data_IF_591323682254
#
_entry.id   IF_591323682254
#
_cell.length_a   1.000
_cell.length_b   1.000
_cell.length_c   1.000
_cell.angle_alpha   90.00
_cell.angle_beta   90.00
_cell.angle_gamma   90.00
#
_symmetry.space_group_name_H-M   'P 1'
#
loop_
_entity.id
_entity.type
_entity.pdbx_description
1 polymer ?
#
# COMPACT_ATOMS: atom_id res chain seq x y z
N UNK A 1 -8.31 0.56 -7.79
CA UNK A 1 -7.40 1.43 -8.70
C UNK A 1 -7.09 0.49 -9.98
N UNK A 2 -7.37 -0.88 -10.01
CA UNK A 2 -6.63 -1.23 -11.21
C UNK A 2 -7.81 -0.48 -12.23
N UNK A 3 -9.48 -0.58 -12.20
CA UNK A 3 -10.34 -0.23 -12.92
C UNK A 3 -9.93 1.48 -13.38
N UNK A 4 -9.68 2.20 -12.48
CA UNK A 4 -9.69 3.34 -11.97
C UNK A 4 -8.18 3.99 -13.57
N UNK A 5 -7.14 3.11 -13.17
CA UNK A 5 -6.20 3.26 -14.08
C UNK A 5 -6.13 2.70 -15.44
N UNK A 6 -7.11 2.28 -15.98
CA UNK A 6 -7.65 1.91 -17.54
C UNK A 6 -8.92 2.87 -17.68
N UNK A 7 -9.03 4.28 -17.31
CA UNK A 7 -10.11 4.55 -17.87
C UNK A 7 -9.70 5.73 -18.65
N UNK A 8 -9.54 5.87 -19.93
CA UNK A 8 -9.35 6.98 -20.44
C UNK A 8 -10.42 7.55 -21.56
N UNK A 9 -10.53 9.10 -22.21
CA UNK A 9 -11.45 9.83 -22.71
C UNK A 9 -10.68 10.72 -23.81
N UNK A 10 -11.89 10.05 -24.86
CA UNK A 10 -11.80 10.69 -26.23
C UNK A 10 -10.73 12.08 -26.43
N UNK A 11 -12.10 12.78 -25.49
CA UNK A 11 -11.25 14.14 -25.28
C UNK A 11 -10.37 14.65 -24.35
N UNK A 12 -9.08 15.16 -25.38
CA UNK A 12 -8.37 15.37 -24.34
C UNK A 12 -8.12 16.09 -23.09
N UNK A 13 -9.09 17.54 -23.00
CA UNK A 13 -9.58 18.56 -21.92
C UNK A 13 -10.00 17.51 -20.78
N UNK A 14 -11.35 16.71 -21.48
CA UNK A 14 -11.71 16.02 -20.25
C UNK A 14 -10.88 14.69 -19.67
N UNK A 15 -9.99 14.18 -20.56
CA UNK A 15 -8.97 13.17 -20.10
C UNK A 15 -8.16 13.85 -19.36
N UNK A 16 -7.21 15.05 -19.38
CA UNK A 16 -6.76 15.53 -17.99
C UNK A 16 -7.41 15.65 -16.84
N UNK A 17 -8.24 15.85 -16.81
CA UNK A 17 -9.47 15.95 -15.64
C UNK A 17 -9.88 14.27 -15.01
N UNK A 18 -9.79 13.30 -15.77
CA UNK A 18 -9.88 11.94 -15.17
C UNK A 18 -8.53 11.73 -15.06
N UNK A 19 -7.44 11.82 -15.53
CA UNK A 19 -5.81 11.73 -15.00
C UNK A 19 -5.68 12.57 -13.43
N UNK A 20 -6.35 13.39 -13.39
CA UNK A 20 -6.05 13.93 -12.04
C UNK A 20 -6.77 13.60 -10.66
N UNK A 21 -8.27 12.50 -11.18
CA UNK A 21 -8.67 12.07 -10.23
C UNK A 21 -8.39 10.57 -10.46
N UNK A 22 -7.79 9.99 -11.45
CA UNK A 22 -7.15 9.09 -11.16
C UNK A 22 -5.53 8.99 -9.96
N UNK A 23 -4.91 10.23 -10.46
CA UNK A 23 -4.20 10.44 -8.95
C UNK A 23 -4.69 10.64 -7.75
N UNK A 24 -5.70 10.70 -7.15
CA UNK A 24 -6.42 10.70 -6.18
C UNK A 24 -6.44 9.42 -5.45
N UNK A 25 -7.44 8.35 -6.34
CA UNK A 25 -7.62 6.71 -6.70
C UNK A 25 -5.94 6.16 -6.06
N UNK A 26 -4.92 6.44 -6.86
CA UNK A 26 -3.90 5.86 -6.65
C UNK A 26 -2.57 6.42 -5.43
N UNK A 27 -2.97 7.60 -4.74
CA UNK A 27 -2.15 8.21 -3.85
C UNK A 27 -3.55 7.51 -2.38
N UNK A 28 -4.73 7.05 -2.37
CA UNK A 28 -5.46 6.80 -1.46
C UNK A 28 -4.72 5.01 -1.43
N UNK A 29 -4.68 4.54 -2.48
CA UNK A 29 -4.53 3.49 -2.64
C UNK A 29 -2.63 3.06 -2.16
N UNK A 30 -1.59 3.69 -2.22
CA UNK A 30 -0.68 3.52 -1.95
C UNK A 30 -0.45 4.18 -0.59
N UNK A 31 -1.23 4.47 0.01
CA UNK A 31 -1.28 5.35 1.77
C UNK A 31 -2.27 4.21 2.35
N UNK A 32 -3.34 3.99 1.95
CA UNK A 32 -4.04 2.98 3.08
C UNK A 32 -4.62 1.72 2.29
N UNK A 33 -4.39 1.16 1.03
CA UNK A 33 -5.26 0.88 0.16
C UNK A 33 -6.24 -0.04 0.46
N UNK A 34 -7.24 0.69 0.54
CA UNK A 34 -8.67 0.70 0.66
C UNK A 34 -9.46 2.30 0.57
N UNK A 35 -10.76 2.61 0.04
CA UNK A 35 -11.36 3.42 0.34
C UNK A 35 -10.87 4.15 -0.61
N UNK A 36 -10.59 3.80 -2.15
CA UNK A 36 -10.25 4.69 -3.24
C UNK A 36 -11.44 5.60 -3.53
N UNK A 37 -12.68 4.56 -3.74
CA UNK A 37 -13.47 4.88 -4.52
C UNK A 37 -14.37 6.08 -3.65
N UNK A 38 -14.06 6.03 -2.52
CA UNK A 38 -14.75 7.46 -1.33
C UNK A 38 -14.10 8.45 -2.02
N UNK A 39 -12.81 8.10 -1.68
CA UNK A 39 -11.81 9.38 -2.30
C UNK A 39 -12.03 10.30 -3.79
N UNK A 40 -12.75 9.09 -4.53
CA UNK A 40 -12.77 9.49 -5.72
C UNK A 40 -14.33 10.14 -5.08
N UNK A 41 -15.23 10.28 -4.88
CA UNK A 41 -16.49 10.54 -4.34
C UNK A 41 -16.46 11.75 -3.83
N UNK A 42 -15.43 12.02 -3.13
CA UNK A 42 -15.05 12.90 -2.04
C UNK A 42 -14.32 14.07 -2.87
N UNK A 43 -13.23 13.86 -3.62
CA UNK A 43 -12.66 14.91 -4.52
C UNK A 43 -13.67 15.66 -5.65
N UNK A 44 -14.68 14.54 -6.23
CA UNK A 44 -15.47 14.71 -6.80
C UNK A 44 -16.65 16.34 -6.24
N UNK A 45 -16.79 15.78 -5.48
CA UNK A 45 -17.60 17.02 -4.50
C UNK A 45 -16.86 18.47 -4.36
N UNK A 46 -15.51 17.92 -3.60
CA UNK A 46 -15.13 19.10 -3.26
C UNK A 46 -15.01 20.02 -4.45
N UNK A 47 -14.21 19.21 -5.50
CA UNK A 47 -14.05 20.30 -6.84
C UNK A 47 -15.53 20.71 -7.33
N UNK A 48 -16.37 20.29 -7.59
CA UNK A 48 -17.78 20.68 -7.92
C UNK A 48 -18.61 21.72 -7.09
N UNK A 49 -18.17 21.57 -5.99
CA UNK A 49 -18.49 22.66 -4.76
C UNK A 49 -17.51 23.91 -4.91
N UNK A 50 -16.47 23.79 -4.89
CA UNK A 50 -15.26 24.71 -5.14
C UNK A 50 -15.03 25.74 -6.47
N UNK A 51 -15.22 25.07 -7.79
CA UNK A 51 -15.96 25.35 -8.63
C UNK A 51 -16.86 26.33 -8.76
N UNK A 52 -17.98 26.27 -8.24
CA UNK A 52 -19.58 27.13 -7.71
C UNK A 52 -18.73 28.61 -7.55
N UNK A 53 -17.90 28.51 -6.43
CA UNK A 53 -17.49 29.53 -5.50
C UNK A 53 -16.60 29.92 -6.77
N UNK A 54 -15.61 29.53 -7.05
CA UNK A 54 -14.66 30.01 -7.94
C UNK A 54 -15.84 31.15 -9.00
N UNK A 55 -16.26 30.48 -9.81
CA UNK A 55 -17.31 30.81 -10.82
C UNK A 55 -18.16 32.12 -10.26
N UNK A 56 -18.86 32.22 -8.57
CA UNK A 56 -19.23 33.85 -8.15
C UNK A 56 -18.36 34.35 -7.71
N UNK A 57 -16.72 34.15 -8.07
CA UNK A 57 -15.94 35.45 -8.04
C UNK A 57 -14.59 35.08 -6.52
N UNK A 58 -15.41 33.88 -5.56
CA UNK A 58 -13.88 33.50 -4.51
C UNK A 58 -12.85 33.37 -5.22
N UNK A 59 -11.75 33.76 -4.16
CA UNK A 59 -9.79 33.97 -4.88
C UNK A 59 -10.25 31.92 -4.50
N UNK A 60 -9.46 31.77 -5.78
CA UNK A 60 -9.18 30.36 -5.13
C UNK A 60 -7.98 29.63 -4.42
N UNK A 61 -7.37 30.51 -4.39
CA UNK A 61 -6.28 30.41 -3.16
C UNK A 61 -6.48 30.40 -1.80
N UNK A 62 -7.28 31.38 -1.45
CA UNK A 62 -8.23 31.35 -0.23
C UNK A 62 -9.39 30.10 -0.14
N UNK A 63 -9.65 30.11 -1.07
CA UNK A 63 -10.37 28.78 -0.93
C UNK A 63 -9.71 27.33 -0.84
N UNK A 64 -8.52 27.33 -1.29
CA UNK A 64 -7.27 26.24 -0.55
C UNK A 64 -7.03 26.37 0.30
N UNK A 65 -7.00 27.82 0.69
CA UNK A 65 -6.28 27.95 2.43
C UNK A 65 -7.57 27.03 3.43
N UNK A 66 -9.22 27.48 2.95
CA UNK A 66 -9.57 27.16 4.13
C UNK A 66 -10.08 25.70 3.59
N UNK A 67 -10.26 24.79 2.40
CA UNK A 67 -10.14 23.49 2.17
C UNK A 67 -8.56 23.10 3.25
N UNK A 68 -7.77 23.16 2.99
CA UNK A 68 -6.65 22.96 3.68
C UNK A 68 -6.61 23.00 5.22
N UNK A 69 -7.48 23.74 5.85
CA UNK A 69 -7.55 24.06 7.21
C UNK A 69 -9.00 23.14 7.83
N UNK A 70 -9.87 22.88 7.00
CA UNK A 70 -11.32 22.03 7.28
C UNK A 70 -10.45 20.69 7.22
N UNK A 71 -10.00 20.18 6.34
CA UNK A 71 -8.99 18.78 6.04
C UNK A 71 -8.45 18.56 7.56
N UNK A 72 -7.84 19.41 8.10
CA UNK A 72 -6.67 19.57 9.36
C UNK A 72 -7.81 19.05 10.83
N UNK A 73 -9.02 19.65 10.38
CA UNK A 73 -10.01 19.63 11.33
C UNK A 73 -10.90 18.33 11.24
N UNK A 74 -11.01 18.30 10.18
CA UNK A 74 -11.81 16.45 9.77
C UNK A 74 -10.97 15.72 9.97
N UNK A 75 -9.47 15.45 9.96
CA UNK A 75 -8.80 14.46 10.05
C UNK A 75 -8.71 14.22 11.86
N UNK A 76 -8.73 15.18 12.58
CA UNK A 76 -8.56 15.62 13.82
C UNK A 76 -9.80 14.55 14.49
N UNK A 77 -11.01 14.87 13.73
CA UNK A 77 -12.08 14.56 14.49
C UNK A 77 -12.24 13.27 13.74
N UNK A 78 -11.97 12.17 12.82
CA UNK A 78 -11.59 11.72 12.28
C UNK A 78 -11.12 10.37 13.37
N UNK A 79 -9.84 10.86 13.49
CA UNK A 79 -9.11 9.92 14.47
C UNK A 79 -9.62 9.80 16.22
N UNK A 80 -10.50 10.59 16.32
CA UNK A 80 -11.71 10.42 17.61
C UNK A 80 -12.40 9.28 17.52
N UNK A 81 -12.88 9.12 16.69
CA UNK A 81 -14.18 8.20 16.16
C UNK A 81 -13.73 7.11 15.46
N UNK A 82 -12.57 6.77 15.27
CA UNK A 82 -11.66 5.88 14.75
C UNK A 82 -11.94 4.43 15.91
N UNK A 83 -12.08 3.54 15.34
CA UNK A 83 -12.25 2.24 15.97
C UNK A 83 -10.48 1.45 15.61
N UNK A 84 -9.78 1.17 17.12
CA UNK A 84 -8.77 0.89 16.74
C UNK A 84 -8.88 -0.76 16.44
N UNK A 85 -8.29 -1.54 15.69
CA UNK A 85 -8.54 -3.06 15.31
C UNK A 85 -7.91 -4.15 16.38
N UNK A 86 -6.49 -3.07 16.87
CA UNK A 86 -5.66 -4.05 17.57
C UNK A 86 -5.20 -5.35 17.11
N UNK A 87 -5.51 -6.46 17.94
CA UNK A 87 -5.07 -7.36 17.66
C UNK A 87 -6.18 -8.92 17.75
N UNK A 88 -7.65 -7.87 17.33
CA UNK A 88 -8.96 -8.57 17.59
C UNK A 88 -8.74 -9.54 15.83
N UNK A 89 -8.84 -10.70 15.84
CA UNK A 89 -9.12 -11.48 15.06
C UNK A 89 -10.25 -11.22 14.38
N UNK A 90 -11.44 -11.35 15.26
CA UNK A 90 -12.38 -10.85 14.68
C UNK A 90 -12.67 -9.57 13.31
N UNK A 91 -12.32 -8.62 14.35
CA UNK A 91 -12.09 -7.00 13.69
C UNK A 91 -11.10 -7.07 12.66
N UNK A 92 -9.91 -8.05 12.40
CA UNK A 92 -9.36 -7.92 11.45
C UNK A 92 -10.05 -9.11 10.41
N UNK A 93 -11.10 -10.02 10.35
CA UNK A 93 -11.94 -10.90 9.13
C UNK A 93 -12.51 -9.86 9.16
N UNK A 94 -13.28 -8.94 9.65
CA UNK A 94 -14.46 -7.91 9.40
C UNK A 94 -13.77 -7.35 8.19
N UNK A 95 -12.49 -6.23 8.77
CA UNK A 95 -11.89 -5.87 7.82
C UNK A 95 -11.07 -6.03 6.01
N UNK A 96 -11.07 -7.12 6.72
CA UNK A 96 -10.59 -8.28 4.84
C UNK A 96 -11.92 -8.51 4.62
N UNK A 97 -12.60 -8.94 5.09
CA UNK A 97 -13.85 -9.00 4.41
C UNK A 97 -14.25 -8.46 3.88
N UNK A 98 -14.46 -6.93 4.37
CA UNK A 98 -14.96 -5.74 3.53
C UNK A 98 -14.15 -5.43 2.44
N UNK A 99 -12.76 -5.00 2.68
CA UNK A 99 -11.60 -5.33 1.34
C UNK A 99 -11.82 -6.41 0.36
N UNK A 100 -12.22 -7.37 0.26
CA UNK A 100 -12.64 -8.49 -0.66
C UNK A 100 -13.98 -8.24 -0.94
N UNK A 101 -14.71 -7.76 -1.22
CA UNK A 101 -15.92 -7.13 -1.65
C UNK A 101 -17.13 -8.23 -0.71
N UNK A 102 -17.18 -8.34 0.57
CA UNK A 102 -17.85 -8.85 1.81
C UNK A 102 -17.77 -10.58 1.71
N UNK A 103 -16.60 -10.67 0.67
CA UNK A 103 -16.42 -12.18 0.75
C UNK A 103 -15.57 -12.39 2.16
N UNK A 104 -16.13 -13.75 3.27
CA UNK A 104 -15.99 -13.41 4.50
C UNK A 104 -15.12 -15.14 4.26
N UNK A 105 -14.66 -15.33 3.31
CA UNK A 105 -14.32 -16.83 3.38
C UNK A 105 -12.74 -16.22 3.00
N UNK A 106 -13.17 -14.97 2.51
CA UNK A 106 -11.63 -14.53 2.25
C UNK A 106 -10.75 -14.13 3.43
N UNK A 107 -11.92 -13.04 3.89
CA UNK A 107 -11.67 -12.47 5.34
C UNK A 107 -11.37 -13.70 6.59
N UNK A 108 -11.65 -14.53 6.93
CA UNK A 108 -11.27 -15.69 7.37
C UNK A 108 -9.58 -16.00 7.16
N UNK A 109 -9.72 -16.55 5.96
CA UNK A 109 -8.18 -16.79 5.49
C UNK A 109 -7.10 -15.83 5.52
N UNK A 110 -7.27 -14.66 5.98
CA UNK A 110 -6.43 -12.94 5.80
C UNK A 110 -6.25 -13.26 7.27
N UNK A 111 -7.53 -13.54 7.94
CA UNK A 111 -7.41 -13.33 10.24
C UNK A 111 -6.24 -14.82 10.07
N UNK A 112 -6.57 -15.61 9.78
CA UNK A 112 -5.76 -16.55 9.88
C UNK A 112 -4.34 -16.51 8.97
N UNK A 113 -3.86 -16.18 8.40
CA UNK A 113 -2.65 -15.12 8.23
C UNK A 113 -1.55 -14.75 9.14
N UNK A 114 -2.80 -13.42 9.54
CA UNK A 114 -2.07 -12.48 10.49
C UNK A 114 -1.82 -12.94 11.96
N UNK A 115 -3.16 -13.77 12.22
CA UNK A 115 -2.67 -14.87 13.50
C UNK A 115 -1.48 -15.61 13.27
N UNK A 116 -0.83 -15.97 12.38
CA UNK A 116 0.46 -16.75 12.66
C UNK A 116 1.60 -15.63 12.34
N UNK A 117 1.25 -14.90 11.65
CA UNK A 117 2.78 -13.90 11.00
C UNK A 117 2.64 -12.88 12.16
N UNK A 118 1.70 -12.23 12.75
CA UNK A 118 1.38 -11.52 13.56
C UNK A 118 1.54 -9.86 12.60
N UNK A 119 1.89 -8.77 13.89
CA UNK A 119 1.62 -7.49 13.38
C UNK A 119 2.67 -7.02 12.46
N UNK A 120 4.02 -7.44 12.84
CA UNK A 120 5.29 -7.23 11.63
C UNK A 120 5.16 -8.44 10.65
N UNK A 121 4.23 -9.10 10.49
CA UNK A 121 4.66 -9.89 9.46
C UNK A 121 4.27 -9.10 8.58
N UNK A 122 4.58 -9.64 6.74
CA UNK A 122 4.13 -9.80 5.72
C UNK A 122 3.39 -10.82 4.98
N UNK A 123 2.21 -9.94 4.55
CA UNK A 123 1.30 -10.46 4.08
C UNK A 123 1.10 -10.40 2.69
N UNK A 124 1.37 -10.99 1.49
CA UNK A 124 1.41 -11.18 -0.11
C UNK A 124 0.00 -11.84 -0.17
N UNK A 125 -0.59 -11.04 -1.26
CA UNK A 125 -1.87 -12.73 -2.18
C UNK A 125 -0.63 -12.49 -3.63
N UNK A 126 -1.03 -13.65 -4.10
CA UNK A 126 -0.56 -13.83 -5.41
C UNK A 126 -1.70 -15.21 -6.02
N UNK A 127 -1.29 -15.44 -7.05
CA UNK A 127 -2.32 -16.28 -8.32
C UNK A 127 -1.44 -17.86 -7.77
N UNK A 128 -2.49 -18.41 -7.77
CA UNK A 128 -2.20 -19.99 -7.27
C UNK A 128 -2.65 -20.66 -8.79
N UNK A 129 -1.40 -21.58 -8.77
CA UNK A 129 -1.41 -22.70 -10.09
C UNK A 129 -2.12 -23.46 -9.81
N UNK A 130 -2.91 -23.65 -9.27
CA UNK A 130 -4.49 -24.61 -8.86
C UNK A 130 -5.71 -23.90 -8.61
N UNK A 131 -6.78 -24.23 -8.18
CA UNK A 131 -8.14 -23.96 -8.38
C UNK A 131 -8.65 -23.58 -6.79
N UNK A 132 -7.41 -24.22 -5.58
CA UNK A 132 -7.82 -23.82 -4.41
C UNK A 132 -7.13 -22.80 -4.00
N UNK A 133 -7.96 -22.29 -3.13
CA UNK A 133 -7.35 -20.95 -2.48
C UNK A 133 -6.88 -21.52 -0.61
N UNK A 134 -5.27 -21.53 -0.72
CA UNK A 134 -4.86 -21.52 0.76
C UNK A 134 -3.88 -20.48 1.50
N UNK A 135 -3.30 -20.89 2.61
CA UNK A 135 -2.34 -19.70 2.95
C UNK A 135 -0.86 -20.71 3.54
N UNK A 136 0.15 -20.52 2.68
CA UNK A 136 1.01 -20.76 3.14
C UNK A 136 1.92 -19.72 3.94
N UNK A 137 2.99 -20.31 5.11
CA UNK A 137 3.44 -19.71 6.01
C UNK A 137 4.86 -19.79 5.75
N UNK A 138 5.72 -18.80 5.58
CA UNK A 138 6.84 -19.00 5.47
C UNK A 138 7.62 -18.47 6.82
N UNK A 139 8.37 -18.88 7.88
CA UNK A 139 9.36 -18.72 8.83
C UNK A 139 10.64 -17.86 7.95
N UNK A 140 10.14 -16.15 8.49
CA UNK A 140 11.56 -15.19 7.84
C UNK A 140 10.97 -14.46 6.81
N UNK A 141 11.48 -13.64 6.08
CA UNK A 141 11.23 -13.18 4.75
C UNK A 141 11.83 -13.36 3.51
N UNK A 142 10.85 -13.16 2.53
CA UNK A 142 11.23 -13.59 1.21
C UNK A 142 11.38 -11.58 0.53
N UNK A 143 12.17 -11.51 -0.14
CA UNK A 143 13.03 -10.68 -1.41
C UNK A 143 12.78 -11.54 -2.64
N UNK A 144 12.45 -10.09 -3.46
CA UNK A 144 12.59 -10.59 -4.79
C UNK A 144 13.60 -10.38 -5.52
N UNK A 145 14.94 -9.94 -4.80
CA UNK A 145 15.91 -9.53 -5.43
C UNK A 145 16.92 -10.86 -4.39
N UNK A 146 17.66 -11.40 -5.22
CA UNK A 146 19.04 -12.08 -4.58
C UNK A 146 20.03 -11.69 -4.90
N UNK A 147 21.24 -12.83 -4.92
CA UNK A 147 22.48 -12.08 -4.55
C UNK A 147 23.18 -11.21 -5.96
N UNK A 148 23.70 -10.71 -6.34
CA UNK A 148 24.08 -9.53 -7.05
C UNK A 148 24.82 -10.10 -8.03
N UNK A 149 25.67 -11.38 -7.69
CA UNK A 149 26.42 -11.54 -8.83
C UNK A 149 26.67 -12.97 -8.75
N UNK A 150 26.76 -14.07 -9.77
CA UNK A 150 26.99 -15.66 -9.70
C UNK A 150 27.93 -15.86 -8.68
N UNK A 151 29.02 -15.05 -8.03
CA UNK A 151 30.21 -15.40 -7.45
C UNK A 151 29.74 -15.58 -6.25
N UNK A 152 28.91 -14.88 -5.90
CA UNK A 152 28.32 -15.34 -4.10
C UNK A 152 27.24 -16.76 -4.45
N UNK A 153 27.49 -17.61 -5.06
CA UNK A 153 26.20 -18.82 -5.45
C UNK A 153 27.59 -19.97 -4.83
N UNK A 154 26.90 -20.65 -3.23
CA UNK A 154 27.50 -21.60 -2.34
C UNK A 154 27.28 -23.17 -3.51
N UNK A 155 26.23 -23.25 -3.97
CA UNK A 155 25.62 -24.48 -4.78
C UNK A 155 25.43 -24.15 -5.97
N UNK A 156 26.51 -24.49 -7.14
CA UNK A 156 26.54 -23.94 -8.48
C UNK A 156 26.08 -24.79 -9.63
N UNK A 157 25.26 -26.05 -8.90
CA UNK A 157 24.39 -26.95 -9.54
C UNK A 157 23.00 -26.53 -9.37
N UNK A 158 22.79 -26.04 -8.17
CA UNK A 158 21.68 -25.26 -8.29
C UNK A 158 21.67 -23.90 -8.73
N UNK A 159 22.69 -23.66 -8.69
CA UNK A 159 22.25 -21.80 -8.64
C UNK A 159 21.73 -21.64 -7.40
N UNK A 160 21.83 -21.29 -6.22
CA UNK A 160 21.37 -20.93 -5.65
C UNK A 160 22.54 -20.56 -3.76
N UNK A 161 22.25 -19.73 -3.35
CA UNK A 161 22.99 -19.23 -2.40
C UNK A 161 22.43 -19.86 -0.51
N UNK A 162 23.16 -20.62 0.37
CA UNK A 162 22.76 -20.68 1.74
C UNK A 162 23.54 -20.12 2.77
N UNK A 163 23.59 -19.56 3.77
CA UNK A 163 24.16 -19.18 4.45
C UNK A 163 23.87 -20.11 5.83
N UNK A 164 24.56 -20.76 6.62
CA UNK A 164 23.92 -20.84 7.90
C UNK A 164 24.27 -19.67 9.10
N UNK A 165 23.07 -19.40 9.78
CA UNK A 165 23.22 -18.41 10.60
C UNK A 165 23.99 -16.90 10.20
N UNK A 166 23.94 -16.17 9.27
CA UNK A 166 24.22 -15.19 8.99
C UNK A 166 24.11 -14.09 9.81
N UNK A 167 25.33 -13.26 9.58
CA UNK A 167 24.92 -11.93 10.32
C UNK A 167 24.73 -11.39 8.91
N UNK A 168 23.26 -10.49 9.09
CA UNK A 168 22.91 -9.52 8.57
C UNK A 168 23.26 -7.97 8.74
N UNK A 169 23.86 -7.39 8.02
CA UNK A 169 24.23 -5.70 7.58
C UNK A 169 23.20 -5.32 6.79
N UNK A 170 22.11 -4.64 7.58
CA UNK A 170 21.56 -3.71 6.54
C UNK A 170 22.09 -2.09 6.94
N UNK A 171 21.61 -1.70 5.48
CA UNK A 171 22.28 -0.65 5.13
C UNK A 171 21.19 0.15 4.01
N UNK A 172 21.20 1.39 4.13
CA UNK A 172 20.74 2.12 3.08
C UNK A 172 21.60 2.94 1.92
N UNK A 173 22.63 3.02 2.33
CA UNK A 173 23.94 3.20 1.14
C UNK A 173 24.06 2.36 0.02
N UNK A 174 24.83 2.76 -0.76
CA UNK A 174 25.50 1.85 -1.50
C UNK A 174 26.76 1.91 -1.26
N UNK A 175 27.24 0.69 -0.79
CA UNK A 175 28.64 0.54 -0.43
C UNK A 175 29.55 -0.57 -1.96
N UNK A 176 30.47 0.08 -1.74
CA UNK A 176 31.60 0.35 -3.43
C UNK A 176 33.15 0.05 -3.08
N UNK A 177 33.20 0.39 -1.49
CA UNK A 177 34.41 0.12 -1.19
C UNK A 177 35.18 -1.06 0.03
N UNK A 178 35.64 -1.40 0.32
CA UNK A 178 36.23 -2.44 1.33
C UNK A 178 36.28 -1.56 2.35
N UNK A 179 36.82 -0.40 2.10
CA UNK A 179 37.04 0.57 3.41
C UNK A 179 36.21 1.10 4.41
N UNK A 180 34.76 1.41 3.56
CA UNK A 180 33.48 1.41 4.62
C UNK A 180 32.92 -0.11 5.01
N UNK A 181 33.04 -1.13 4.99
CA UNK A 181 32.83 -2.47 5.34
C UNK A 181 34.26 -2.53 6.53
N UNK A 182 35.44 -2.02 6.37
CA UNK A 182 36.42 -2.50 7.69
C UNK A 182 36.08 -2.57 8.93
N UNK A 183 35.13 -0.73 9.23
CA UNK A 183 35.07 -1.01 10.81
C UNK A 183 33.78 -1.58 11.10
N UNK A 184 32.88 -2.34 10.46
CA UNK A 184 32.20 -3.43 10.67
C UNK A 184 32.65 -4.55 10.41
N UNK A 185 33.70 -4.93 10.41
CA UNK A 185 34.65 -6.52 10.14
C UNK A 185 35.53 -6.63 11.04
N UNK A 186 35.86 -5.54 11.43
CA UNK A 186 36.92 -5.31 13.15
C UNK A 186 35.95 -5.43 14.73
#
# INVERSE_FOLDING_TARGET
>A
VSVAKEIELEDPLENMGAQMVKEVASKTNDLAGDGTTTATVLAQAIVKEGLKNVAAGANPMDLKRGIDKAVEAIVKDLEKQATKVGNSSEMIKQVAAISSNNDEAIGALIAKAFGKVGKEGVITVEEAKGTDTYVDVVEGMQFDRGFLSPYFVTDSEKMHTELENPMILLCDKKISSMKDLMPILE
#
